data_IF_990837311315
#
_entry.id   IF_990837311315
#
_cell.length_a   1.000
_cell.length_b   1.000
_cell.length_c   1.000
_cell.angle_alpha   90.00
_cell.angle_beta   90.00
_cell.angle_gamma   90.00
#
_symmetry.space_group_name_H-M   'P 1'
#
loop_
_entity.id
_entity.type
_entity.pdbx_description
1 polymer ?
#
# COMPACT_ATOMS: atom_id res chain seq x y z
N UNK A 1 0.11 15.21 -18.48
CA UNK A 1 -0.04 14.38 -19.35
C UNK A 1 -1.28 13.33 -18.46
N UNK A 2 -2.77 13.36 -18.26
CA UNK A 2 -3.06 11.97 -17.56
C UNK A 2 -2.98 10.69 -18.07
N UNK A 3 -3.04 9.56 -17.19
CA UNK A 3 -2.60 8.45 -17.96
C UNK A 3 -4.07 7.98 -18.70
N UNK A 4 -4.11 7.08 -19.36
CA UNK A 4 -5.70 6.72 -19.54
C UNK A 4 -5.78 5.69 -18.86
N UNK A 5 -7.02 5.96 -18.57
CA UNK A 5 -7.66 4.70 -17.84
C UNK A 5 -7.36 3.73 -18.07
N UNK A 6 -7.44 2.49 -17.13
CA UNK A 6 -7.29 1.43 -17.17
C UNK A 6 -8.34 0.59 -17.59
N UNK A 7 -8.88 -0.39 -18.64
CA UNK A 7 -10.02 -0.79 -19.15
C UNK A 7 -10.46 -1.68 -17.73
N UNK A 8 -12.11 -1.88 -17.74
CA UNK A 8 -12.31 -2.30 -16.61
C UNK A 8 -13.17 -4.06 -17.65
N UNK A 9 -12.92 -4.75 -16.54
CA UNK A 9 -13.45 -6.16 -16.85
C UNK A 9 -14.88 -6.31 -16.55
N UNK A 10 -15.50 -7.54 -16.61
CA UNK A 10 -16.79 -7.56 -16.90
C UNK A 10 -17.26 -7.57 -15.61
N UNK A 11 -18.03 -7.15 -15.05
CA UNK A 11 -18.80 -7.26 -13.82
C UNK A 11 -19.36 -8.29 -13.29
N UNK A 12 -19.02 -9.03 -12.26
CA UNK A 12 -19.01 -10.32 -10.98
C UNK A 12 -19.90 -10.66 -10.32
N UNK A 13 -19.73 -9.29 -9.46
CA UNK A 13 -20.87 -9.20 -8.32
C UNK A 13 -20.57 -7.49 -7.57
N UNK A 14 -21.12 -7.25 -7.15
CA UNK A 14 -21.87 -5.90 -6.29
C UNK A 14 -21.62 -5.97 -4.79
N UNK A 15 -20.83 -5.11 -3.65
CA UNK A 15 -20.91 -5.15 -2.53
C UNK A 15 -21.53 -4.28 -2.19
N UNK A 16 -22.96 -3.79 -1.35
CA UNK A 16 -23.52 -2.53 -0.97
C UNK A 16 -22.82 -2.51 0.58
N UNK A 17 -22.51 -1.35 1.17
CA UNK A 17 -22.16 -1.25 2.11
C UNK A 17 -23.13 -0.90 3.08
N UNK A 18 -24.48 -1.26 2.74
CA UNK A 18 -25.90 -1.22 3.65
C UNK A 18 -25.99 -2.54 4.31
N UNK A 19 -25.51 -3.88 3.56
CA UNK A 19 -25.61 -4.95 3.78
C UNK A 19 -24.47 -5.54 4.49
N UNK A 20 -23.23 -4.95 4.26
CA UNK A 20 -22.24 -5.29 5.45
C UNK A 20 -22.88 -4.96 6.64
N UNK A 21 -23.19 -3.91 6.66
CA UNK A 21 -24.39 -2.88 8.10
C UNK A 21 -24.66 -4.19 8.64
N UNK A 22 -25.73 -4.71 8.19
CA UNK A 22 -26.64 -5.53 8.58
C UNK A 22 -25.99 -6.93 9.00
N UNK A 23 -24.93 -7.31 8.46
CA UNK A 23 -23.87 -8.78 8.26
C UNK A 23 -23.04 -8.73 9.26
N UNK A 24 -22.75 -7.28 9.71
CA UNK A 24 -21.37 -7.19 10.81
C UNK A 24 -21.11 -7.86 11.70
N UNK A 25 -22.16 -8.44 12.67
CA UNK A 25 -21.93 -9.39 13.68
C UNK A 25 -21.94 -10.49 12.97
N UNK A 26 -22.29 -10.92 11.81
CA UNK A 26 -21.51 -12.41 11.10
C UNK A 26 -19.91 -12.14 10.78
N UNK A 27 -19.29 -11.47 11.38
CA UNK A 27 -17.96 -11.35 10.83
C UNK A 27 -17.18 -12.24 11.98
N UNK A 28 -16.12 -12.88 11.36
CA UNK A 28 -15.25 -14.13 12.06
C UNK A 28 -14.43 -13.59 12.91
N UNK A 29 -14.53 -13.59 14.42
CA UNK A 29 -13.30 -13.19 15.08
C UNK A 29 -13.77 -11.78 15.82
N UNK A 30 -12.63 -11.47 16.09
CA UNK A 30 -13.64 -10.25 17.17
C UNK A 30 -12.72 -8.84 16.54
N UNK A 31 -13.53 -7.66 16.24
CA UNK A 31 -13.13 -6.90 15.18
C UNK A 31 -12.02 -5.78 15.96
N UNK A 32 -10.71 -6.47 16.26
CA UNK A 32 -9.79 -6.19 17.08
C UNK A 32 -8.46 -6.46 16.35
N UNK A 33 -7.67 -5.56 16.25
CA UNK A 33 -6.09 -6.13 16.40
C UNK A 33 -5.63 -6.95 17.04
N UNK A 34 -5.16 -8.00 17.09
CA UNK A 34 -4.04 -8.95 18.16
C UNK A 34 -2.86 -9.62 17.22
N UNK A 35 -2.21 -10.27 18.30
CA UNK A 35 -0.45 -11.22 17.67
C UNK A 35 -0.33 -10.11 16.72
N UNK A 36 0.50 -9.14 16.83
CA UNK A 36 0.70 -7.61 16.23
C UNK A 36 2.48 -8.63 16.13
N UNK A 37 3.23 -8.50 15.11
CA UNK A 37 4.85 -8.95 14.72
C UNK A 37 5.43 -8.44 13.89
N UNK A 38 6.86 -7.91 13.96
CA UNK A 38 7.32 -7.57 12.98
C UNK A 38 7.73 -8.74 11.87
N UNK A 39 7.56 -8.71 10.59
CA UNK A 39 7.89 -9.56 9.76
C UNK A 39 9.17 -9.26 8.95
N UNK A 40 9.42 -8.14 8.19
CA UNK A 40 10.52 -8.11 7.54
C UNK A 40 10.19 -6.29 6.75
N UNK A 41 11.62 -5.77 6.59
CA UNK A 41 11.61 -4.53 6.35
C UNK A 41 12.99 -4.77 5.27
N UNK A 42 12.61 -3.31 4.24
CA UNK A 42 13.73 -3.25 2.96
C UNK A 42 13.77 -1.64 2.59
N UNK A 43 14.73 -1.52 2.24
CA UNK A 43 14.50 -0.28 1.25
C UNK A 43 14.53 0.10 -0.09
N UNK A 44 14.28 0.80 -1.28
CA UNK A 44 14.23 0.91 -2.51
C UNK A 44 15.63 1.43 -2.24
N UNK A 45 16.49 1.18 -3.31
CA UNK A 45 17.74 2.42 -3.30
C UNK A 45 17.72 3.35 -4.80
N UNK A 46 18.34 3.96 -5.13
CA UNK A 46 18.17 4.90 -6.17
C UNK A 46 19.61 4.48 -6.87
N UNK A 47 19.33 3.32 -7.88
CA UNK A 47 19.70 2.73 -8.69
C UNK A 47 19.57 2.44 -10.46
N UNK A 48 20.45 2.32 -11.18
CA UNK A 48 20.24 2.05 -12.96
C UNK A 48 19.52 0.69 -12.36
N UNK A 49 19.70 -0.07 -12.06
CA UNK A 49 18.90 -1.05 -11.86
C UNK A 49 17.92 -1.03 -10.50
N UNK A 50 16.59 -2.04 -10.27
CA UNK A 50 15.50 -2.14 -9.84
C UNK A 50 16.65 -2.62 -8.83
N UNK A 51 16.89 -2.27 -7.19
CA UNK A 51 17.83 -2.80 -6.17
C UNK A 51 16.64 -2.62 -5.04
N UNK A 52 17.36 -3.77 -4.11
CA UNK A 52 16.72 -3.42 -2.38
C UNK A 52 17.33 -3.74 -1.37
N UNK A 53 17.73 -2.54 -0.32
CA UNK A 53 18.60 -2.84 0.67
C UNK A 53 17.63 -4.10 1.31
N UNK A 54 18.16 -5.12 2.36
CA UNK A 54 17.40 -6.24 3.29
C UNK A 54 18.58 -6.55 4.42
N UNK A 55 18.17 -5.96 5.60
CA UNK A 55 16.65 -5.85 6.28
C UNK A 55 16.13 -4.32 5.96
N UNK A 56 17.44 -3.40 5.70
CA UNK A 56 17.14 -2.17 5.37
C UNK A 56 16.91 -1.44 6.52
N UNK A 57 16.88 -0.37 7.11
CA UNK A 57 16.10 0.79 7.84
C UNK A 57 15.25 2.09 7.56
N UNK A 58 14.63 2.60 8.42
CA UNK A 58 14.16 3.76 7.76
C UNK A 58 14.91 4.95 8.34
N UNK A 59 14.95 6.34 8.10
CA UNK A 59 16.14 7.14 8.15
C UNK A 59 15.61 7.96 9.69
N UNK A 60 16.39 7.76 10.50
CA UNK A 60 16.74 8.52 11.86
C UNK A 60 16.03 9.70 12.15
N UNK A 61 15.48 10.19 12.78
CA UNK A 61 14.90 11.03 12.92
C UNK A 61 16.36 12.43 13.35
N UNK A 62 16.70 13.54 12.86
CA UNK A 62 18.13 13.53 13.35
C UNK A 62 17.83 15.51 12.73
N UNK A 63 17.29 16.47 13.01
CA UNK A 63 16.61 17.83 12.81
C UNK A 63 18.15 18.74 13.04
N UNK A 64 18.13 19.47 12.21
CA UNK A 64 19.10 20.56 11.75
C UNK A 64 19.21 21.35 13.67
N UNK A 65 20.35 21.77 13.97
CA UNK A 65 20.55 22.36 15.24
C UNK A 65 19.79 23.96 15.00
N UNK A 66 19.97 24.15 14.10
CA UNK A 66 19.37 25.91 13.59
C UNK A 66 18.19 25.54 12.29
N UNK A 67 16.76 25.53 12.58
CA UNK A 67 16.02 25.27 11.59
C UNK A 67 16.37 26.28 10.08
N UNK A 68 16.02 25.97 9.27
CA UNK A 68 15.94 26.15 8.04
C UNK A 68 14.81 26.54 7.31
N UNK A 69 14.70 27.55 6.45
CA UNK A 69 13.48 27.99 5.73
C UNK A 69 13.74 26.35 4.39
N UNK A 70 12.70 25.75 3.82
CA UNK A 70 13.03 24.48 3.47
C UNK A 70 12.05 25.39 1.55
N UNK A 71 12.65 24.82 0.53
CA UNK A 71 11.99 24.73 -0.68
C UNK A 71 10.97 24.09 -0.30
N UNK A 72 9.75 24.63 -1.42
CA UNK A 72 8.35 24.01 -1.39
C UNK A 72 8.43 22.78 -2.20
N UNK A 73 7.91 21.77 -2.39
CA UNK A 73 7.87 20.56 -3.06
C UNK A 73 7.18 20.67 -4.37
N UNK A 74 8.34 20.13 -5.67
CA UNK A 74 8.36 20.78 -7.15
C UNK A 74 9.26 19.66 -7.96
N UNK A 75 8.78 18.37 -7.42
CA UNK A 75 9.06 17.08 -7.72
C UNK A 75 7.83 16.30 -8.85
N UNK A 76 8.36 15.30 -9.74
CA UNK A 76 7.27 14.18 -9.58
C UNK A 76 7.92 13.24 -8.89
N UNK A 77 6.48 13.27 -8.19
CA UNK A 77 6.35 11.69 -7.33
C UNK A 77 5.54 10.49 -7.94
N UNK A 78 5.90 9.47 -7.42
CA UNK A 78 4.85 8.17 -7.92
C UNK A 78 3.96 8.07 -7.01
N UNK A 79 3.15 7.94 -7.85
CA UNK A 79 1.35 7.14 -6.44
C UNK A 79 1.77 5.80 -6.15
N UNK A 80 2.67 5.07 -6.33
CA UNK A 80 3.20 3.75 -6.34
C UNK A 80 4.75 3.83 -6.53
N UNK A 81 5.43 3.88 -5.77
CA UNK A 81 6.95 3.80 -5.60
C UNK A 81 6.91 2.45 -5.90
N UNK A 82 6.25 1.39 -5.33
CA UNK A 82 6.82 0.00 -5.56
C UNK A 82 6.69 -0.36 -6.99
N UNK A 83 4.95 -0.18 -7.35
CA UNK A 83 4.84 -0.25 -8.75
C UNK A 83 5.62 0.18 -10.33
N UNK A 84 6.04 1.12 -9.72
CA UNK A 84 7.07 2.17 -10.32
C UNK A 84 8.34 1.27 -10.74
N UNK A 85 8.92 1.18 -9.46
CA UNK A 85 10.51 0.52 -9.57
C UNK A 85 10.30 -0.83 -10.19
N UNK A 86 9.16 -1.43 -9.91
CA UNK A 86 9.22 -2.97 -10.19
C UNK A 86 7.92 -3.17 -10.59
N UNK A 87 7.00 -3.09 -11.81
CA UNK A 87 5.86 -3.10 -12.07
C UNK A 87 5.93 -4.86 -12.91
N UNK A 88 6.77 -5.57 -12.79
CA UNK A 88 6.76 -6.60 -13.22
C UNK A 88 5.70 -7.53 -12.64
N UNK A 89 6.56 -7.65 -10.91
CA UNK A 89 5.88 -8.14 -9.88
C UNK A 89 6.03 -7.46 -8.83
N UNK A 90 5.11 -6.22 -8.52
CA UNK A 90 4.51 -5.65 -7.28
C UNK A 90 5.07 -5.96 -5.97
N UNK A 91 4.99 -7.16 -5.81
CA UNK A 91 5.24 -8.12 -4.37
C UNK A 91 6.29 -8.88 -4.21
N UNK A 92 7.47 -8.70 -5.48
CA UNK A 92 8.23 -9.76 -5.34
C UNK A 92 9.53 -8.79 -4.77
N UNK A 93 9.23 -7.89 -4.28
CA UNK A 93 10.31 -7.36 -3.54
C UNK A 93 10.50 -7.66 -1.78
N UNK A 94 8.69 -7.62 -1.59
CA UNK A 94 8.61 -7.92 -0.29
C UNK A 94 8.66 -9.58 0.24
N UNK A 95 8.26 -10.25 -0.70
CA UNK A 95 8.71 -11.71 -0.22
C UNK A 95 9.47 -12.03 -0.40
N UNK A 96 10.92 -11.76 -0.83
CA UNK A 96 12.56 -11.64 -1.49
C UNK A 96 12.36 -11.55 0.40
N UNK A 97 12.40 -10.27 0.41
CA UNK A 97 12.95 -9.21 1.79
C UNK A 97 12.49 -10.04 3.39
N UNK A 98 11.03 -11.36 3.46
CA UNK A 98 10.59 -11.93 4.07
C UNK A 98 11.53 -13.39 4.11
N UNK A 99 11.79 -14.23 3.02
CA UNK A 99 12.52 -15.11 2.87
C UNK A 99 13.73 -15.07 3.65
N UNK A 100 14.40 -14.01 3.26
CA UNK A 100 15.69 -13.69 3.62
C UNK A 100 15.74 -13.29 4.99
N UNK A 101 14.90 -12.66 5.59
CA UNK A 101 15.13 -11.94 7.03
C UNK A 101 14.45 -13.26 7.88
N UNK A 102 14.36 -14.43 7.44
CA UNK A 102 13.17 -15.13 8.02
C UNK A 102 12.65 -16.41 7.35
N UNK A 103 14.08 -17.01 7.05
CA UNK A 103 14.32 -18.74 6.52
C UNK A 103 13.05 -20.35 7.03
N UNK A 104 12.69 -19.55 8.38
CA UNK A 104 11.52 -20.48 8.79
C UNK A 104 10.08 -19.53 8.80
N UNK A 105 9.96 -18.78 7.80
CA UNK A 105 8.64 -18.22 7.56
C UNK A 105 7.84 -19.00 7.41
N UNK A 106 6.59 -19.02 7.71
CA UNK A 106 5.44 -20.21 7.50
C UNK A 106 4.62 -19.14 6.26
N UNK A 107 4.51 -19.03 5.07
CA UNK A 107 3.44 -18.34 4.39
C UNK A 107 2.01 -18.86 3.78
N UNK A 108 2.29 -20.31 4.88
CA UNK A 108 0.56 -20.93 4.94
C UNK A 108 -0.23 -20.19 6.55
N UNK A 109 0.34 -19.58 6.83
CA UNK A 109 0.34 -19.22 8.12
C UNK A 109 -0.67 -17.77 7.59
N UNK A 110 -0.46 -17.23 6.71
CA UNK A 110 -0.89 -15.75 5.87
C UNK A 110 -2.06 -16.16 5.45
N UNK A 111 -3.28 -15.22 5.69
CA UNK A 111 -4.27 -15.86 4.47
C UNK A 111 -4.86 -14.48 3.40
N UNK A 112 -4.11 -12.55 4.03
CA UNK A 112 -3.76 -11.89 3.58
C UNK A 112 -2.76 -10.95 3.40
N UNK A 113 -2.58 -10.55 2.26
CA UNK A 113 -1.23 -9.67 1.78
C UNK A 113 -1.90 -8.23 1.49
N UNK A 114 -1.68 -6.79 2.02
CA UNK A 114 -2.19 -5.68 1.48
C UNK A 114 -0.75 -4.55 1.81
N UNK A 115 -1.34 -3.60 0.81
CA UNK A 115 -0.62 -2.44 1.54
C UNK A 115 -1.38 -1.65 1.98
N UNK A 116 -0.35 -0.95 3.52
CA UNK A 116 -1.48 -0.41 4.20
C UNK A 116 -2.21 1.14 3.21
N UNK A 117 -1.81 1.53 2.02
CA UNK A 117 -2.94 2.30 1.08
C UNK A 117 -4.23 1.51 1.00
N UNK A 118 -4.08 0.12 0.17
CA UNK A 118 -5.26 -0.53 -0.38
C UNK A 118 -6.05 -0.75 0.81
N UNK A 119 -5.67 -1.06 1.82
CA UNK A 119 -6.66 -1.73 3.12
C UNK A 119 -6.83 -0.59 4.02
N UNK A 120 -6.33 0.67 3.64
CA UNK A 120 -6.67 2.19 4.34
C UNK A 120 -7.71 2.23 3.10
N UNK A 121 -8.39 2.16 2.19
CA UNK A 121 -9.01 2.65 0.97
C UNK A 121 -10.23 1.18 1.41
N UNK A 122 -9.98 -0.10 1.69
CA UNK A 122 -11.37 -0.61 2.45
C UNK A 122 -12.05 -0.12 3.91
N UNK A 123 -10.71 0.31 4.55
CA UNK A 123 -11.55 1.03 5.38
C UNK A 123 -12.43 2.29 5.29
N UNK A 124 -11.98 3.11 4.33
CA UNK A 124 -12.58 4.16 4.10
C UNK A 124 -13.76 4.33 3.59
N UNK A 125 -13.92 3.17 2.77
CA UNK A 125 -15.28 2.39 2.13
C UNK A 125 -16.29 2.10 3.28
N UNK A 126 -15.85 1.60 4.41
CA UNK A 126 -16.95 1.14 5.65
C UNK A 126 -17.22 2.29 6.16
N UNK A 127 -16.50 3.46 6.05
CA UNK A 127 -16.37 4.31 7.06
C UNK A 127 -17.03 5.90 5.88
N UNK A 128 -17.59 5.39 5.13
CA UNK A 128 -18.46 6.53 4.51
C UNK A 128 -17.92 7.51 3.59
N UNK A 129 -16.46 7.26 3.75
CA UNK A 129 -15.29 8.55 3.39
C UNK A 129 -15.25 8.56 1.76
N UNK A 130 -16.07 8.59 1.07
CA UNK A 130 -16.57 8.84 -0.42
C UNK A 130 -14.77 9.15 -1.44
N UNK A 131 -14.23 8.23 -1.73
CA UNK A 131 -13.32 7.87 -2.58
C UNK A 131 -13.15 7.40 -3.89
N UNK A 132 -12.76 6.96 -4.92
CA UNK A 132 -12.53 5.94 -5.77
C UNK A 132 -11.64 5.44 -5.82
N UNK A 133 -11.25 4.33 -5.87
CA UNK A 133 -9.83 3.49 -5.83
C UNK A 133 -10.07 2.41 -6.53
N UNK A 134 -8.80 1.69 -6.81
CA UNK A 134 -8.86 0.21 -7.95
C UNK A 134 -7.59 -0.72 -7.38
N UNK A 135 -7.94 -1.81 -7.20
CA UNK A 135 -6.91 -2.75 -6.96
C UNK A 135 -7.08 -3.88 -7.59
N UNK A 136 -6.49 -5.30 -7.61
CA UNK A 136 -6.62 -6.43 -8.02
C UNK A 136 -6.22 -7.40 -6.70
N UNK A 137 -6.79 -8.67 -6.75
CA UNK A 137 -6.50 -9.65 -5.60
C UNK A 137 -6.37 -10.70 -6.56
N UNK A 138 -5.06 -11.02 -6.16
CA UNK A 138 -4.45 -12.60 -6.81
C UNK A 138 -4.55 -13.58 -5.06
N UNK A 139 -5.12 -14.64 -5.88
CA UNK A 139 -4.51 -16.01 -4.72
C UNK A 139 -3.48 -16.75 -4.79
N UNK A 140 -2.43 -16.70 -4.20
CA UNK A 140 -1.07 -17.65 -4.17
C UNK A 140 -1.29 -18.30 -2.68
N UNK A 141 -1.35 -19.83 -3.31
CA UNK A 141 -1.58 -20.74 -1.96
C UNK A 141 -3.11 -20.44 -1.67
N UNK A 142 -2.81 -20.22 0.02
CA UNK A 142 -3.98 -19.76 0.69
C UNK A 142 -3.71 -17.91 0.39
N UNK A 143 -2.80 -17.71 0.54
CA UNK A 143 -2.86 -16.42 0.59
C UNK A 143 -3.33 -15.55 -0.67
N UNK A 144 -4.34 -14.33 -0.42
CA UNK A 144 -4.61 -12.90 -1.31
C UNK A 144 -4.08 -11.89 -1.07
N UNK A 145 -3.15 -11.56 -2.24
CA UNK A 145 -2.34 -10.33 -2.85
C UNK A 145 -3.39 -9.07 -3.03
N UNK A 146 -3.09 -8.52 -1.87
CA UNK A 146 -3.86 -7.18 -2.86
C UNK A 146 -2.78 -6.49 -3.88
N UNK A 147 -3.02 -6.02 -4.87
CA UNK A 147 -2.04 -5.01 -5.45
C UNK A 147 -3.08 -3.79 -6.22
N UNK A 148 -1.93 -2.76 -5.83
CA UNK A 148 -2.40 -1.57 -6.16
C UNK A 148 -2.56 -1.46 -7.78
N UNK A 149 -3.79 -0.50 -8.16
CA UNK A 149 -4.10 -0.76 -9.76
C UNK A 149 -4.15 0.42 -9.78
N UNK A 150 -2.94 1.45 -10.39
CA UNK A 150 -3.28 2.48 -10.68
C UNK A 150 -3.34 3.01 -12.23
N UNK A 151 -3.64 3.56 -13.03
CA UNK A 151 -3.79 3.89 -14.62
C UNK A 151 -2.29 2.96 -15.40
N UNK A 152 -1.51 3.62 -14.98
CA UNK A 152 0.28 3.56 -15.54
C UNK A 152 1.08 2.94 -14.03
N UNK A 153 2.25 2.36 -14.11
CA UNK A 153 2.71 2.07 -13.24
C UNK A 153 3.87 3.34 -12.56
N UNK A 154 3.88 4.57 -13.78
CA UNK A 154 4.22 5.47 -13.67
C UNK A 154 3.74 6.63 -13.07
N UNK A 155 2.14 6.82 -13.01
CA UNK A 155 1.58 7.22 -12.83
C UNK A 155 1.94 8.52 -11.43
N UNK A 156 2.02 9.61 -12.04
CA UNK A 156 2.66 10.55 -10.72
C UNK A 156 1.55 11.45 -10.35
N UNK A 157 2.20 12.17 -8.91
CA UNK A 157 0.93 12.83 -8.22
C UNK A 157 1.04 14.30 -9.11
N UNK A 158 -0.22 14.41 -9.30
CA UNK A 158 -0.62 16.18 -9.89
C UNK A 158 -0.31 17.30 -8.82
N UNK A 159 -0.19 17.84 -9.39
CA UNK A 159 0.02 19.71 -8.22
C UNK A 159 0.84 19.84 -6.50
N UNK A 160 1.82 18.69 -6.91
CA UNK A 160 2.67 18.19 -5.69
C UNK A 160 2.82 19.70 -4.58
N UNK A 161 2.32 20.09 -3.88
CA UNK A 161 2.70 21.43 -2.79
C UNK A 161 2.96 21.11 -1.71
N UNK A 162 3.19 22.01 -0.82
CA UNK A 162 3.65 21.81 0.64
C UNK A 162 4.99 21.28 0.79
N UNK A 163 5.48 20.50 2.08
CA UNK A 163 6.76 19.92 2.62
C UNK A 163 6.93 18.64 3.11
N UNK A 164 5.96 17.83 2.35
CA UNK A 164 5.76 16.61 3.00
C UNK A 164 6.63 15.55 2.26
N UNK A 165 8.26 16.22 1.28
CA UNK A 165 8.96 15.31 0.92
C UNK A 165 9.96 15.93 1.41
N UNK A 166 10.59 17.44 1.48
CA UNK A 166 11.55 18.08 1.49
C UNK A 166 11.96 18.15 3.20
N UNK A 167 10.99 18.29 4.02
CA UNK A 167 10.85 18.66 5.51
C UNK A 167 11.13 17.02 6.04
N UNK A 168 11.11 15.66 5.88
CA UNK A 168 11.84 14.30 5.83
C UNK A 168 13.27 14.16 5.35
N UNK A 169 13.76 14.48 4.11
CA UNK A 169 14.63 14.94 3.60
C UNK A 169 15.47 15.88 4.61
N UNK A 170 15.16 16.99 4.96
CA UNK A 170 16.11 17.76 5.41
C UNK A 170 16.04 17.09 7.63
N UNK A 171 14.91 16.71 7.34
CA UNK A 171 15.04 16.24 9.20
C UNK A 171 15.17 15.06 8.92
N UNK A 172 15.43 14.42 8.45
CA UNK A 172 15.89 12.79 9.06
C UNK A 172 17.19 12.45 8.14
N UNK A 173 18.05 11.81 8.69
CA UNK A 173 19.54 11.14 8.49
C UNK A 173 19.38 9.61 8.09
N UNK A 174 19.57 9.47 6.51
CA UNK A 174 19.54 7.81 6.60
C UNK A 174 21.16 7.10 6.90
N UNK A 175 21.22 6.31 7.52
CA UNK A 175 22.31 5.26 7.55
C UNK A 175 23.51 5.36 6.47
N UNK A 176 24.61 5.38 6.90
CA UNK A 176 25.71 5.50 6.19
C UNK A 176 26.00 4.36 4.80
N UNK A 177 25.09 3.02 5.17
CA UNK A 177 24.86 1.73 4.33
C UNK A 177 23.05 2.35 3.31
N UNK A 178 22.77 3.27 3.31
CA UNK A 178 21.49 3.50 3.49
C UNK A 178 21.24 4.96 2.72
N UNK A 179 22.65 5.66 2.27
CA UNK A 179 22.47 7.10 2.10
C UNK A 179 21.73 7.05 0.54
N UNK A 180 21.51 6.29 -0.36
CA UNK A 180 21.20 5.96 -1.67
C UNK A 180 19.14 5.64 -1.23
N UNK A 181 18.91 5.73 -0.15
CA UNK A 181 17.36 5.00 0.14
C UNK A 181 16.53 5.87 -0.25
N UNK A 182 15.13 6.15 -1.43
CA UNK A 182 14.21 6.33 -1.71
C UNK A 182 13.02 6.43 -0.71
N UNK A 183 12.55 5.34 -0.08
CA UNK A 183 11.74 4.66 0.42
C UNK A 183 12.48 3.73 1.49
N UNK A 184 11.44 3.26 2.80
CA UNK A 184 11.56 2.29 3.76
C UNK A 184 10.35 1.42 4.12
N UNK A 185 10.46 0.25 3.41
CA UNK A 185 9.12 -0.14 3.38
C UNK A 185 9.34 -1.43 4.90
N UNK A 186 8.20 -1.18 5.57
CA UNK A 186 7.96 -2.51 6.32
C UNK A 186 6.70 -3.44 6.68
N UNK A 187 6.59 -4.72 6.91
CA UNK A 187 5.97 -5.57 6.85
C UNK A 187 5.40 -5.95 8.50
N UNK A 188 4.41 -5.81 8.81
CA UNK A 188 3.90 -6.11 9.99
C UNK A 188 2.77 -7.08 9.76
N UNK A 189 2.84 -8.10 10.32
CA UNK A 189 1.78 -9.12 10.52
C UNK A 189 0.99 -8.97 12.23
N UNK A 190 -0.02 -9.84 11.63
CA UNK A 190 -1.39 -9.06 13.00
C UNK A 190 -2.61 -9.83 11.96
N UNK A 191 -3.09 -10.26 13.70
CA UNK A 191 -4.78 -10.70 13.18
C UNK A 191 -5.57 -9.78 14.04
N UNK A 192 -6.53 -9.80 12.52
CA UNK A 192 -7.93 -9.26 12.61
C UNK A 192 -9.45 -10.19 11.96
N UNK A 193 -9.87 -9.64 12.30
CA UNK A 193 -11.43 -10.50 11.95
C UNK A 193 -11.42 -11.94 11.78
N UNK A 194 -10.53 -12.94 12.34
CA UNK A 194 -10.40 -14.48 12.53
C UNK A 194 -9.53 -14.44 10.98
N UNK A 195 -8.44 -13.66 10.37
CA UNK A 195 -7.81 -13.94 9.68
C UNK A 195 -6.33 -13.30 10.16
N UNK A 196 -5.29 -13.47 9.55
CA UNK A 196 -3.91 -13.55 9.79
C UNK A 196 -3.82 -12.50 8.17
N UNK A 197 -3.14 -11.01 8.78
CA UNK A 197 -2.82 -9.97 7.34
C UNK A 197 -1.02 -9.84 7.73
N UNK A 198 -0.40 -9.43 6.41
CA UNK A 198 0.97 -8.95 6.44
C UNK A 198 0.22 -7.04 5.97
N UNK A 199 0.52 -5.90 6.34
CA UNK A 199 0.16 -5.49 6.20
C UNK A 199 1.66 -4.56 5.75
N UNK A 200 1.97 -4.26 4.31
CA UNK A 200 2.91 -3.14 4.19
C UNK A 200 2.98 -2.25 4.19
N UNK A 201 3.64 -0.90 4.57
CA UNK A 201 3.58 -0.03 4.74
C UNK A 201 5.16 0.96 4.15
N UNK A 202 5.33 2.25 3.80
CA UNK A 202 6.56 2.92 4.12
C UNK A 202 6.22 3.39 5.22
N UNK A 203 7.75 3.45 5.78
CA UNK A 203 7.90 4.43 7.44
C UNK A 203 8.96 5.56 7.22
N UNK A 204 7.88 6.93 7.62
CA UNK A 204 8.99 8.25 7.09
C UNK A 204 10.37 7.62 8.26
N UNK A 205 10.07 7.44 9.26
CA UNK A 205 11.52 7.25 9.97
C UNK A 205 11.39 6.60 11.41
N UNK A 206 12.11 7.34 12.14
CA UNK A 206 12.31 6.12 13.64
C UNK A 206 12.94 7.47 14.63
N UNK A 207 12.35 7.29 15.17
CA UNK A 207 12.72 8.36 16.98
C UNK A 207 14.21 7.41 17.17
N UNK A 208 15.14 7.92 17.78
CA UNK A 208 16.06 7.25 18.56
C UNK A 208 16.12 6.91 19.84
N UNK A 209 15.50 8.33 20.43
CA UNK A 209 14.75 8.37 21.70
C UNK A 209 14.23 7.36 22.51
N UNK A 210 13.08 6.48 21.23
CA UNK A 210 12.34 5.29 21.25
C UNK A 210 13.30 3.86 20.82
N UNK A 211 14.38 3.68 20.92
CA UNK A 211 14.84 2.26 20.34
C UNK A 211 14.39 1.65 21.46
N UNK A 212 15.01 1.97 22.90
CA UNK A 212 14.77 1.24 24.08
C UNK A 212 15.72 0.34 24.45
N UNK A 213 16.01 -0.80 25.09
CA UNK A 213 16.88 -1.39 25.87
C UNK A 213 18.06 -2.10 24.60
N UNK A 214 17.24 -3.07 23.94
CA UNK A 214 17.25 -3.96 22.67
C UNK A 214 17.83 -3.12 21.38
N UNK A 215 17.49 -1.85 21.22
CA UNK A 215 18.33 -1.16 20.25
C UNK A 215 18.06 -1.73 18.55
N UNK A 216 18.58 -1.48 17.67
CA UNK A 216 18.84 -1.59 16.52
C UNK A 216 19.45 -3.28 16.31
N UNK A 217 18.51 -4.24 15.45
CA UNK A 217 19.06 -5.49 15.57
C UNK A 217 19.71 -5.78 13.95
N UNK A 218 20.73 -6.41 13.97
CA UNK A 218 21.66 -6.69 13.00
C UNK A 218 20.81 -7.87 12.31
N UNK A 219 20.63 -8.24 11.25
CA UNK A 219 20.76 -9.58 10.48
C UNK A 219 20.85 -9.89 9.62
N UNK A 220 21.71 -11.19 10.08
CA UNK A 220 23.03 -11.30 8.05
C UNK A 220 21.16 -12.39 7.57
N UNK A 221 21.41 -11.63 6.07
CA UNK A 221 21.09 -12.15 5.13
C UNK A 221 21.68 -13.26 4.43
N UNK A 222 21.48 -13.89 3.66
CA UNK A 222 22.14 -15.33 2.66
C UNK A 222 21.99 -14.89 1.52
N UNK A 223 22.81 -14.03 0.98
CA UNK A 223 22.94 -13.40 -0.70
C UNK A 223 22.78 -14.58 -1.51
N UNK A 224 23.23 -16.15 -1.07
CA UNK A 224 23.66 -16.87 -1.58
C UNK A 224 22.64 -17.93 -1.74
N UNK A 225 21.41 -17.71 -1.18
CA UNK A 225 20.22 -18.56 -1.48
C UNK A 225 19.50 -18.56 -2.57
N UNK A 226 18.72 -19.64 -2.69
CA UNK A 226 17.62 -19.49 -4.04
C UNK A 226 16.78 -18.71 -4.16
N UNK A 227 16.33 -17.90 -2.56
CA UNK A 227 15.67 -16.91 -2.46
C UNK A 227 16.04 -15.59 -3.78
N UNK A 228 17.18 -15.63 -3.62
CA UNK A 228 18.00 -14.55 -4.36
C UNK A 228 17.93 -15.04 -6.09
N UNK A 229 17.29 -14.94 -6.85
CA UNK A 229 16.76 -15.38 -8.11
C UNK A 229 18.28 -14.51 -9.56
N UNK A 230 18.80 -15.68 -9.80
CA UNK A 230 20.12 -14.98 -10.66
C UNK A 230 19.77 -14.57 -12.25
N UNK A 231 18.42 -14.84 -12.07
CA UNK A 231 17.65 -14.89 -13.37
C UNK A 231 16.86 -13.28 -13.82
N UNK A 232 16.78 -12.14 -12.63
CA UNK A 232 15.72 -11.20 -12.15
C UNK A 232 16.78 -9.92 -12.34
N UNK A 233 15.82 -9.16 -13.27
CA UNK A 233 16.41 -7.85 -13.06
C UNK A 233 16.50 -6.90 -11.79
N UNK A 234 15.65 -7.89 -10.57
CA UNK A 234 15.99 -7.23 -8.94
C UNK A 234 17.72 -7.59 -8.43
N UNK A 235 18.25 -6.19 -7.76
CA UNK A 235 18.88 -6.64 -7.48
C UNK A 235 19.33 -6.35 -5.77
N UNK A 236 19.70 -7.20 -4.86
CA UNK A 236 19.41 -7.62 -3.23
C UNK A 236 20.63 -7.10 -2.90
N UNK A 237 20.71 -6.12 -1.84
CA UNK A 237 22.18 -5.67 -0.90
C UNK A 237 22.13 -6.46 0.63
N UNK A 238 22.98 -7.13 1.44
CA UNK A 238 22.73 -6.60 2.64
C UNK A 238 22.91 -5.36 3.07
N UNK A 239 22.17 -4.64 3.70
CA UNK A 239 22.30 -3.32 4.50
C UNK A 239 21.07 -3.03 5.10
N UNK A 240 21.60 -1.75 6.06
CA UNK A 240 20.31 -1.35 7.23
C UNK A 240 20.02 -2.86 8.31
N UNK A 241 19.28 -2.26 9.13
CA UNK A 241 19.01 -2.86 10.42
C UNK A 241 17.72 -2.68 11.04
N UNK A 242 17.16 -4.09 12.02
CA UNK A 242 16.00 -3.95 12.23
C UNK A 242 15.54 -2.98 13.17
N UNK A 243 14.81 -1.72 13.06
CA UNK A 243 14.51 -0.58 14.06
C UNK A 243 13.04 -1.30 14.91
N UNK A 244 13.31 -1.22 16.13
CA UNK A 244 12.27 -2.02 17.03
C UNK A 244 10.67 -0.99 16.49
N UNK A 245 9.75 -1.44 16.77
CA UNK A 245 8.54 -1.13 15.74
C UNK A 245 8.13 0.38 16.87
N UNK A 246 8.24 -0.02 18.22
CA UNK A 246 8.30 0.93 19.16
C UNK A 246 8.91 2.59 18.89
N UNK A 247 9.79 2.67 17.77
CA UNK A 247 10.62 3.71 17.17
C UNK A 247 9.94 4.40 16.22
N UNK A 248 9.28 3.21 15.70
CA UNK A 248 8.78 4.23 14.06
C UNK A 248 7.95 5.23 14.03
N UNK A 249 7.35 6.12 13.44
CA UNK A 249 6.64 7.16 13.15
C UNK A 249 6.61 7.33 11.51
N UNK A 250 5.12 7.83 11.85
CA UNK A 250 4.55 8.54 10.49
C UNK A 250 4.28 9.92 10.58
N UNK A 251 4.62 10.55 9.28
CA UNK A 251 4.76 12.46 9.48
C UNK A 251 3.79 13.29 8.88
N UNK A 252 3.55 14.08 9.10
CA UNK A 252 2.25 14.89 8.25
C UNK A 252 3.41 16.42 8.43
N UNK A 253 3.37 17.40 7.62
CA UNK A 253 3.60 18.68 7.80
C UNK A 253 2.07 19.19 7.38
N UNK A 254 2.13 20.46 7.81
CA UNK A 254 0.45 21.38 7.84
C UNK A 254 1.12 23.11 7.95
N UNK A 255 0.61 23.72 7.43
CA UNK A 255 0.42 25.27 8.07
C UNK A 255 0.62 25.29 8.64
N UNK A 256 1.15 26.49 9.82
CA UNK A 256 0.78 27.04 11.07
C UNK A 256 -0.52 27.64 11.66
N UNK A 257 -1.00 28.03 10.38
CA UNK A 257 -2.53 28.46 10.49
C UNK A 257 -3.15 27.54 10.86
N UNK A 258 -3.06 25.90 10.81
CA UNK A 258 -4.20 24.90 10.97
C UNK A 258 -3.58 24.36 12.19
N UNK A 259 -3.02 24.82 12.45
CA UNK A 259 -1.90 24.43 14.03
C UNK A 259 -2.89 23.77 15.48
N UNK A 260 -4.13 24.53 15.52
CA UNK A 260 -5.29 24.32 16.68
C UNK A 260 -5.96 23.48 15.99
N UNK A 261 -6.21 22.68 14.57
CA UNK A 261 -6.63 21.34 14.33
C UNK A 261 -6.77 20.21 14.86
N UNK A 262 -7.55 19.49 14.66
CA UNK A 262 -7.03 17.91 15.02
C UNK A 262 -6.53 17.06 13.52
N UNK A 263 -5.35 17.33 13.37
CA UNK A 263 -4.28 16.46 12.69
C UNK A 263 -4.18 14.82 12.62
N UNK A 264 -4.83 14.96 14.26
CA UNK A 264 -4.04 13.15 14.19
C UNK A 264 -5.88 12.34 14.13
N UNK A 265 -6.68 13.11 14.06
CA UNK A 265 -7.67 11.95 14.31
C UNK A 265 -8.02 11.73 12.89
N UNK A 266 -7.89 12.03 11.98
CA UNK A 266 -8.25 12.21 10.51
C UNK A 266 -6.75 10.89 9.97
N UNK A 267 -6.04 10.73 10.82
CA UNK A 267 -4.65 10.13 10.75
C UNK A 267 -5.06 8.80 11.53
N UNK A 268 -5.43 8.27 12.10
CA UNK A 268 -5.71 7.39 13.13
C UNK A 268 -6.28 5.74 12.59
N UNK A 269 -7.16 6.09 11.84
CA UNK A 269 -7.56 4.58 11.02
C UNK A 269 -5.96 4.47 10.00
N UNK A 270 -5.24 5.01 9.61
CA UNK A 270 -3.76 4.70 9.03
C UNK A 270 -3.07 3.86 9.88
N UNK A 271 -3.09 4.80 10.99
CA UNK A 271 -1.93 4.30 12.46
C UNK A 271 -2.41 3.12 12.72
N UNK A 272 -3.85 2.82 12.62
CA UNK A 272 -4.38 1.68 13.48
C UNK A 272 -3.74 -0.03 12.56
N UNK A 273 -3.99 0.66 11.24
CA UNK A 273 -4.13 -0.17 10.31
C UNK A 273 -2.85 -0.47 9.48
N UNK A 274 -1.57 0.85 10.26
CA UNK A 274 -0.07 -0.27 10.14
C UNK A 274 0.77 -0.20 11.03
N UNK A 275 -0.22 0.12 12.01
CA UNK A 275 0.31 -0.16 13.79
C UNK A 275 1.65 0.66 13.74
N UNK A 276 1.73 1.88 13.45
CA UNK A 276 2.16 3.25 13.74
C UNK A 276 2.14 3.84 15.21
N UNK A 277 3.36 3.22 16.09
CA UNK A 277 2.70 3.70 17.55
C UNK A 277 3.41 5.17 17.59
N UNK A 278 4.11 5.97 16.40
CA UNK A 278 4.37 7.14 16.72
C UNK A 278 3.89 8.65 15.85
N UNK A 279 3.25 9.29 15.95
CA UNK A 279 2.74 10.27 15.10
C UNK A 279 3.65 11.79 15.46
N UNK A 280 4.20 11.83 14.09
CA UNK A 280 5.01 13.27 14.12
C UNK A 280 4.39 14.32 13.25
N UNK A 281 4.14 15.51 14.15
CA UNK A 281 3.42 16.39 13.12
C UNK A 281 4.19 17.78 13.46
N UNK A 282 4.56 18.75 12.07
CA UNK A 282 5.68 19.40 11.57
C UNK A 282 4.80 20.39 11.27
N UNK A 283 4.96 21.90 11.97
CA UNK A 283 3.96 23.27 11.18
C UNK A 283 5.18 24.19 11.06
N UNK A 284 4.71 24.80 9.73
CA UNK A 284 5.37 25.79 9.51
C UNK A 284 4.98 26.90 8.87
N UNK A 285 5.80 27.96 9.06
CA UNK A 285 5.17 29.49 8.08
C UNK A 285 6.08 29.49 6.66
N UNK A 286 5.38 28.89 5.41
CA UNK A 286 6.31 29.07 4.51
C UNK A 286 7.23 28.21 4.41
N UNK A 287 7.54 27.44 5.07
CA UNK A 287 8.56 25.96 4.74
C UNK A 287 9.62 26.63 6.03
N UNK A 288 9.75 27.32 6.45
CA UNK A 288 10.43 27.56 8.11
C UNK A 288 9.54 26.59 9.36
N UNK A 289 10.04 25.58 9.96
CA UNK A 289 9.52 25.00 11.12
C UNK A 289 9.92 25.56 12.32
N UNK A 290 8.55 25.73 13.00
CA UNK A 290 8.83 26.09 14.35
C UNK A 290 8.47 25.31 15.21
N UNK A 291 7.49 24.53 14.87
CA UNK A 291 6.32 23.53 16.00
C UNK A 291 6.20 22.46 15.36
N UNK A 292 7.59 21.67 15.70
CA UNK A 292 7.18 20.04 15.91
C UNK A 292 6.99 19.10 17.03
N UNK A 293 5.75 18.67 16.98
CA UNK A 293 5.32 17.68 17.65
C UNK A 293 5.53 15.74 17.56
N UNK A 294 6.23 15.37 18.66
CA UNK A 294 6.40 14.14 18.64
C UNK A 294 5.55 13.25 19.36
N UNK A 295 4.21 12.75 19.20
CA UNK A 295 3.16 11.99 19.94
C UNK A 295 3.13 11.04 20.10
N UNK A 296 2.80 9.90 21.20
CA UNK A 296 3.02 8.36 21.01
C UNK A 296 1.35 8.62 21.06
N UNK A 297 0.67 7.76 20.36
CA UNK A 297 -0.11 7.44 19.55
C UNK A 297 -1.47 6.36 20.03
N UNK A 298 -0.37 5.45 20.34
CA UNK A 298 -1.02 3.78 20.83
C UNK A 298 -2.47 3.95 21.91
N UNK A 299 -2.66 4.42 22.83
CA UNK A 299 -3.93 4.30 23.62
C UNK A 299 -4.78 5.50 22.76
N UNK A 300 -4.80 6.26 22.17
CA UNK A 300 -5.69 6.57 20.83
C UNK A 300 -6.04 5.83 19.80
N UNK A 301 -4.51 5.26 19.08
CA UNK A 301 -5.32 4.18 18.10
C UNK A 301 -6.08 2.89 18.92
N UNK A 302 -5.90 2.54 19.80
CA UNK A 302 -6.58 1.58 20.97
C UNK A 302 -8.04 1.98 21.57
N UNK A 303 -8.20 3.12 21.74
CA UNK A 303 -9.07 3.72 21.99
C UNK A 303 -10.08 3.87 20.50
N UNK A 304 -9.64 4.54 19.29
CA UNK A 304 -9.97 4.22 17.89
C UNK A 304 -10.62 3.76 17.54
N UNK A 305 -10.13 2.50 17.94
CA UNK A 305 -10.26 0.77 17.31
C UNK A 305 -11.24 0.08 18.29
N UNK A 306 -11.29 0.98 19.93
CA UNK A 306 -12.95 0.61 19.89
C UNK A 306 -14.01 1.43 20.02
N UNK A 307 -14.00 2.54 19.57
CA UNK A 307 -15.10 3.40 18.85
C UNK A 307 -15.51 3.05 17.79
N UNK A 308 -14.77 2.28 16.88
CA UNK A 308 -15.22 2.17 15.49
C UNK A 308 -15.46 0.13 15.39
N UNK A 309 -16.03 -0.23 16.49
CA UNK A 309 -16.11 -1.73 16.07
C UNK A 309 -16.71 -2.18 15.40
N UNK A 310 -17.87 -1.13 14.64
CA UNK A 310 -18.98 -1.82 13.77
C UNK A 310 -18.62 -1.27 12.51
N UNK A 311 -18.02 -0.38 12.54
CA UNK A 311 -17.11 -0.41 10.78
C UNK A 311 -15.74 -1.21 11.19
N UNK A 312 -15.05 -1.83 12.05
CA UNK A 312 -14.32 -2.71 11.88
C UNK A 312 -14.98 -4.07 11.15
N UNK A 313 -16.05 -4.55 11.34
CA UNK A 313 -16.92 -5.63 11.73
C UNK A 313 -17.16 -5.77 9.95
N UNK A 314 -17.51 -4.70 9.80
CA UNK A 314 -17.97 -4.26 8.72
C UNK A 314 -16.93 -4.22 7.59
N UNK A 315 -15.70 -4.12 7.98
CA UNK A 315 -14.10 -4.42 7.46
C UNK A 315 -13.99 -5.56 6.86
N UNK A 316 -14.00 -6.17 8.24
CA UNK A 316 -13.93 -7.54 8.12
C UNK A 316 -14.71 -8.44 6.98
N UNK A 317 -16.31 -8.13 7.45
CA UNK A 317 -16.85 -8.97 6.41
C UNK A 317 -16.45 -8.50 4.74
N UNK A 318 -15.94 -7.12 4.68
CA UNK A 318 -15.76 -6.80 2.82
C UNK A 318 -14.90 -7.66 2.35
N UNK A 319 -13.47 -7.83 3.24
CA UNK A 319 -12.77 -8.43 2.84
C UNK A 319 -12.90 -10.09 2.67
N UNK A 320 -13.33 -10.27 3.72
CA UNK A 320 -14.45 -12.13 3.65
C UNK A 320 -14.68 -12.08 1.82
N UNK A 321 -15.83 -11.12 1.68
CA UNK A 321 -16.58 -11.50 0.43
C UNK A 321 -15.49 -10.83 -0.78
N UNK A 322 -14.64 -10.20 -0.63
CA UNK A 322 -13.36 -9.79 -1.55
C UNK A 322 -12.48 -11.46 -1.82
N UNK A 323 -12.53 -11.54 -0.69
CA UNK A 323 -11.50 -13.06 -1.13
C UNK A 323 -12.26 -14.32 -1.62
N UNK A 324 -13.63 -14.37 -0.96
CA UNK A 324 -14.88 -15.58 -1.89
C UNK A 324 -15.08 -15.03 -3.19
N UNK A 325 -14.80 -14.09 -3.38
CA UNK A 325 -15.32 -13.69 -4.84
C UNK A 325 -13.82 -14.23 -5.86
N UNK A 326 -12.82 -13.54 -5.35
CA UNK A 326 -11.34 -14.02 -6.08
C UNK A 326 -11.15 -15.35 -6.18
N UNK A 327 -11.41 -16.16 -4.94
CA UNK A 327 -11.29 -17.82 -4.74
C UNK A 327 -12.41 -18.56 -5.70
N UNK A 328 -13.07 -18.01 -6.17
CA UNK A 328 -14.39 -18.55 -7.01
C UNK A 328 -14.06 -17.90 -8.74
N UNK A 329 -13.46 -16.98 -8.64
CA UNK A 329 -12.59 -16.94 -10.52
C UNK A 329 -12.02 -18.11 -10.64
N UNK A 330 -11.71 -18.11 -11.90
CA UNK A 330 -11.45 -19.01 -12.57
C UNK A 330 -9.65 -19.40 -12.82
N UNK A 331 -8.99 -18.18 -12.45
CA UNK A 331 -7.73 -18.10 -12.64
C UNK A 331 -7.12 -17.00 -11.27
N UNK A 332 -8.06 -17.62 -10.41
CA UNK A 332 -7.69 -17.26 -8.51
C UNK A 332 -7.65 -14.91 -9.06
N UNK A 333 -8.11 -14.38 -9.11
CA UNK A 333 -7.71 -13.14 -9.70
C UNK A 333 -8.94 -12.53 -9.75
N UNK A 334 -9.55 -11.24 -8.61
CA UNK A 334 -10.46 -10.56 -9.16
C UNK A 334 -10.10 -9.42 -9.51
N UNK A 335 -10.36 -7.94 -9.58
CA UNK A 335 -10.25 -6.65 -9.95
C UNK A 335 -11.78 -6.08 -8.60
N UNK A 336 -11.25 -5.08 -7.70
CA UNK A 336 -12.05 -4.28 -7.10
C UNK A 336 -11.72 -2.67 -7.54
N UNK A 337 -13.04 -2.35 -7.64
CA UNK A 337 -13.41 -1.10 -7.88
C UNK A 337 -14.38 -0.52 -7.55
N UNK A 338 -14.28 0.81 -6.17
CA UNK A 338 -15.10 1.75 -5.51
C UNK A 338 -15.10 3.15 -6.86
N UNK A 339 -16.12 3.17 -7.69
CA UNK A 339 -16.82 4.35 -7.94
C UNK A 339 -16.91 5.79 -7.54
N UNK A 340 -17.09 5.55 -5.98
CA UNK A 340 -17.68 6.62 -5.03
C UNK A 340 -19.19 5.70 -4.77
N UNK A 341 -19.80 6.94 -3.65
CA UNK A 341 -21.17 6.32 -2.78
C UNK A 341 -21.04 5.09 -2.94
N UNK A 342 -21.30 4.66 -1.77
CA UNK A 342 -21.71 2.62 -1.04
C UNK A 342 -21.93 1.73 -2.18
N UNK A 343 -21.27 1.59 -2.58
CA UNK A 343 -20.85 0.49 -3.73
C UNK A 343 -19.80 0.03 -4.10
N UNK A 344 -19.04 -1.11 -4.11
CA UNK A 344 -17.88 -1.83 -4.71
C UNK A 344 -18.76 -2.89 -5.34
N UNK A 345 -17.60 -2.70 -6.45
CA UNK A 345 -17.51 -3.80 -7.45
C UNK A 345 -16.77 -4.79 -7.49
N UNK A 346 -17.18 -5.90 -7.61
CA UNK A 346 -15.76 -6.88 -8.05
C UNK A 346 -16.28 -7.17 -9.43
N UNK A 347 -15.16 -7.36 -10.04
CA UNK A 347 -14.85 -7.60 -11.68
C UNK A 347 -13.96 -8.75 -12.33
N UNK A 348 -13.84 -8.84 -13.04
CA UNK A 348 -12.45 -9.72 -13.93
C UNK A 348 -11.90 -8.33 -13.99
N UNK A 349 -10.80 -9.15 -13.70
CA UNK A 349 -9.14 -8.34 -14.49
C UNK A 349 -9.10 -7.71 -15.76
N UNK A 350 -9.55 -6.30 -15.89
CA UNK A 350 -9.64 -5.93 -17.13
C UNK A 350 -8.34 -5.51 -17.92
N UNK A 351 -8.00 -6.75 -19.25
CA UNK A 351 -6.70 -5.76 -19.79
C UNK A 351 -5.70 -6.71 -19.20
N UNK A 352 -4.23 -6.18 -19.54
CA UNK A 352 -3.35 -6.55 -18.91
C UNK A 352 -2.92 -6.30 -17.74
N UNK A 353 -2.86 -7.05 -16.72
CA UNK A 353 -2.13 -6.76 -15.51
C UNK A 353 -1.18 -7.74 -14.80
N UNK A 354 0.04 -7.15 -14.13
CA UNK A 354 0.70 -8.45 -13.72
C UNK A 354 0.67 -8.73 -12.93
N UNK A 355 1.04 -10.21 -12.68
CA UNK A 355 0.98 -11.08 -11.29
C UNK A 355 1.94 -10.48 -10.29
N UNK A 356 1.44 -11.28 -8.89
CA UNK A 356 1.70 -10.75 -7.65
C UNK A 356 3.35 -10.91 -7.63
N UNK A 357 3.96 -12.23 -8.19
CA UNK A 357 4.96 -12.62 -7.74
C UNK A 357 5.45 -13.53 -9.08
N UNK A 358 6.79 -13.71 -9.22
CA UNK A 358 7.09 -14.48 -9.87
C UNK A 358 7.27 -15.83 -10.03
N UNK A 359 7.34 -17.24 -11.18
CA UNK A 359 6.78 -18.62 -10.54
C UNK A 359 7.77 -19.46 -9.99
N UNK A 360 8.44 -19.00 -9.60
CA UNK A 360 9.77 -19.14 -8.18
C UNK A 360 9.25 -18.78 -7.13
N UNK A 361 8.91 -17.79 -7.09
CA UNK A 361 8.62 -17.25 -5.68
C UNK A 361 6.72 -17.75 -5.25
N UNK A 362 6.14 -17.86 -6.23
CA UNK A 362 4.66 -18.69 -6.34
C UNK A 362 5.03 -20.16 -5.68
N UNK A 363 5.99 -20.98 -6.27
CA UNK A 363 6.09 -21.82 -5.96
C UNK A 363 6.84 -22.46 -4.58
N UNK A 364 7.52 -21.49 -4.05
CA UNK A 364 8.52 -21.03 -2.66
C UNK A 364 6.88 -20.72 -1.64
N UNK A 365 6.59 -19.80 -1.78
CA UNK A 365 5.03 -19.91 -1.06
C UNK A 365 3.80 -20.60 -1.23
N UNK A 366 4.04 -21.65 -1.57
CA UNK A 366 2.90 -22.69 -1.83
C UNK A 366 3.39 -23.75 -1.48
N UNK A 367 4.91 -24.23 -1.50
CA UNK A 367 5.24 -25.31 -0.79
C UNK A 367 5.50 -25.48 -0.07
N UNK A 368 4.97 -24.46 1.45
CA UNK A 368 4.30 -24.54 2.85
C UNK A 368 3.17 -25.14 3.04
N UNK A 369 2.35 -25.27 2.19
CA UNK A 369 0.94 -25.76 2.60
C UNK A 369 0.75 -27.11 2.50
N UNK A 370 0.64 -27.77 3.64
CA UNK A 370 0.71 -29.38 3.63
C UNK A 370 -0.04 -30.08 2.48
N UNK A 371 -1.31 -29.14 1.96
CA UNK A 371 -2.37 -29.42 0.97
C UNK A 371 -2.11 -29.74 -0.18
N UNK A 372 -1.01 -28.92 -0.51
CA UNK A 372 -0.35 -29.32 -1.75
C UNK A 372 0.89 -29.83 -2.07
N UNK A 373 1.06 -31.17 -0.91
CA UNK A 373 2.35 -31.71 -1.34
C UNK A 373 1.26 -33.48 -1.67
N UNK A 374 -0.10 -33.26 -1.11
CA UNK A 374 -0.80 -34.47 -1.63
C UNK A 374 -1.20 -34.50 -3.38
N UNK A 375 -0.84 -33.24 -3.89
CA UNK A 375 -2.05 -33.17 -5.75
C UNK A 375 -0.88 -33.64 -6.42
N UNK A 376 0.44 -33.11 -6.25
CA UNK A 376 1.89 -33.36 -6.74
C UNK A 376 2.37 -34.94 -7.44
N UNK A 377 1.11 -35.83 -6.46
CA UNK A 377 1.64 -37.65 -7.06
C UNK A 377 0.64 -38.05 -8.06
N UNK A 378 -0.48 -37.57 -8.01
CA UNK A 378 -1.58 -37.96 -9.06
C UNK A 378 -1.69 -37.13 -10.62
N UNK A 379 -1.13 -36.02 -10.48
CA UNK A 379 -0.96 -35.18 -11.90
C UNK A 379 0.19 -35.61 -12.75
N UNK A 380 1.10 -36.67 -12.19
CA UNK A 380 1.93 -36.69 -13.99
C UNK A 380 1.25 -38.34 -14.01
N UNK A 381 0.40 -38.79 -13.63
CA UNK A 381 -0.31 -40.09 -14.66
C UNK A 381 -1.60 -40.05 -15.60
N UNK A 382 -1.72 -39.03 -15.99
CA UNK A 382 -2.85 -38.57 -16.73
C UNK A 382 -2.34 -37.63 -18.06
N UNK A 383 -0.87 -37.16 -18.08
CA UNK A 383 -0.33 -36.51 -19.32
C UNK A 383 0.26 -36.79 -20.45
N UNK A 384 0.40 -38.44 -20.45
CA UNK A 384 1.32 -39.32 -21.47
C UNK A 384 0.01 -40.03 -22.71
N UNK A 385 -1.52 -39.59 -22.50
CA UNK A 385 -2.60 -40.20 -23.36
C UNK A 385 -3.27 -38.95 -23.35
N UNK A 386 -3.22 -38.46 -25.03
CA UNK A 386 -3.84 -38.13 -26.03
C UNK A 386 -2.88 -36.77 -26.92
N UNK A 387 -2.27 -37.24 -28.12
CA UNK A 387 -1.59 -36.64 -28.93
C UNK A 387 -2.39 -37.37 -30.33
N UNK A 388 -2.49 -36.47 -31.20
CA UNK A 388 -3.35 -36.86 -32.20
C UNK A 388 -5.00 -35.72 -31.99
N UNK A 389 -5.45 -35.16 -33.47
CA UNK A 389 -5.14 -34.86 -34.43
C UNK A 389 -5.58 -33.81 -34.95
N UNK A 390 -5.65 -33.18 -36.25
CA UNK A 390 -4.94 -31.70 -36.57
C UNK A 390 -6.57 -30.99 -37.29
N UNK A 391 -6.49 -29.99 -37.56
CA UNK A 391 -6.89 -28.67 -38.08
C UNK A 391 -8.21 -29.00 -39.16
N UNK A 392 -9.12 -27.73 -39.07
CA UNK A 392 -9.81 -27.52 -40.12
C UNK A 392 -10.16 -25.87 -40.02
N UNK A 393 -9.92 -25.12 -40.74
CA UNK A 393 -10.63 -23.71 -41.28
C UNK A 393 -12.07 -23.45 -41.52
N UNK A 394 -12.67 -22.07 -41.05
CA UNK A 394 -13.32 -21.70 -42.04
C UNK A 394 -13.31 -20.12 -41.88
N UNK A 395 -13.80 -19.82 -42.83
CA UNK A 395 -13.97 -18.04 -43.05
C UNK A 395 -15.41 -17.60 -42.75
N UNK A 396 -15.33 -15.99 -42.57
CA UNK A 396 -16.04 -15.01 -43.42
C UNK A 396 -17.30 -15.04 -42.22
N UNK A 397 -17.46 -13.59 -42.03
CA UNK A 397 -18.31 -12.26 -42.16
C UNK A 397 -18.85 -11.17 -41.89
N UNK A 398 -18.99 -10.46 -42.40
CA UNK A 398 -19.23 -8.70 -42.41
C UNK A 398 -20.40 -8.41 -41.50
N UNK A 399 -20.02 -7.21 -41.06
CA UNK A 399 -21.51 -6.20 -40.58
C UNK A 399 -20.77 -5.22 -39.69
N UNK A 400 -20.09 -4.15 -40.37
CA UNK A 400 -20.77 -2.28 -39.78
C UNK A 400 -22.05 -2.26 -39.47
N UNK A 401 -21.78 -1.45 -38.23
CA UNK A 401 -22.68 -0.38 -38.14
C UNK A 401 -22.42 0.77 -37.38
N UNK A 402 -22.16 1.97 -37.85
CA UNK A 402 -22.31 3.18 -36.85
C UNK A 402 -23.43 3.48 -35.88
N UNK A 403 -22.90 4.57 -34.78
CA UNK A 403 -23.59 4.82 -33.79
C UNK A 403 -22.70 5.87 -33.10
N UNK A 404 -22.67 6.72 -33.60
CA UNK A 404 -22.03 7.94 -32.32
C UNK A 404 -23.55 7.89 -31.47
N UNK A 405 -23.28 8.63 -30.28
CA UNK A 405 -23.74 9.90 -29.65
C UNK A 405 -22.97 10.15 -28.22
N UNK A 406 -22.87 11.36 -28.16
CA UNK A 406 -22.03 12.39 -27.51
C UNK A 406 -22.50 11.76 -26.05
N UNK A 407 -21.63 11.78 -24.77
CA UNK A 407 -22.37 12.75 -23.95
C UNK A 407 -20.97 12.97 -23.44
N UNK A 408 -20.04 14.38 -23.53
CA UNK A 408 -19.48 14.57 -22.24
C UNK A 408 -19.81 15.36 -21.12
N UNK A 409 -19.32 14.46 -19.69
CA UNK A 409 -18.82 15.84 -18.58
C UNK A 409 -17.83 14.70 -17.78
N UNK A 410 -16.95 15.64 -17.94
CA UNK A 410 -15.49 15.58 -17.15
C UNK A 410 -15.61 15.62 -15.88
N UNK A 411 -15.28 14.60 -14.60
CA UNK A 411 -15.66 14.75 -13.00
C UNK A 411 -13.83 13.57 -13.31
N UNK A 412 -13.03 14.27 -12.78
CA UNK A 412 -11.23 14.31 -12.72
C UNK A 412 -11.25 15.26 -11.17
N UNK A 413 -10.97 14.08 -10.56
CA UNK A 413 -10.10 14.18 -9.03
C UNK A 413 -9.69 12.98 -8.08
N UNK A 414 -8.74 12.45 -8.80
CA UNK A 414 -8.28 11.06 -7.70
C UNK A 414 -7.09 11.19 -7.22
N UNK A 415 -6.67 11.06 -5.98
CA UNK A 415 -5.58 11.19 -5.41
C UNK A 415 -5.56 10.59 -3.78
N UNK A 416 -4.66 9.59 -3.74
CA UNK A 416 -3.72 9.17 -2.55
C UNK A 416 -2.70 9.13 -3.07
N UNK A 417 -1.97 9.91 -3.45
CA UNK A 417 -1.24 10.74 -2.16
C UNK A 417 -1.47 11.53 -1.25
N UNK A 418 -0.77 11.89 -0.29
CA UNK A 418 -1.35 12.62 0.99
C UNK A 418 -0.76 13.87 0.27
N UNK A 419 -1.04 14.73 -0.32
CA UNK A 419 -1.09 15.93 -1.36
C UNK A 419 -2.34 16.73 -1.91
N UNK A 420 -3.78 15.41 -1.66
CA UNK A 420 -4.99 16.27 -2.63
C UNK A 420 -5.87 16.36 -1.96
N UNK A 421 -5.81 17.19 -0.37
CA UNK A 421 -6.79 17.78 -0.07
C UNK A 421 -6.48 19.22 -1.44
N UNK A 422 -7.95 19.08 -1.82
CA UNK A 422 -7.90 20.96 -2.49
C UNK A 422 -7.50 21.60 -1.22
N UNK A 423 -6.45 22.36 -1.75
CA UNK A 423 -5.49 23.83 -0.88
C UNK A 423 -6.59 24.49 -0.23
N UNK A 424 -7.47 24.55 0.73
CA UNK A 424 -8.36 25.73 0.70
C UNK A 424 -7.59 26.84 1.38
N UNK A 425 -6.36 27.00 1.25
CA UNK A 425 -5.44 28.12 1.42
C UNK A 425 -5.67 29.55 0.38
N UNK A 426 -6.05 28.84 -0.75
CA UNK A 426 -6.46 29.47 -1.55
C UNK A 426 -7.11 30.59 -1.09
N UNK A 427 -6.82 31.78 -0.48
CA UNK A 427 -7.57 33.26 -0.63
C UNK A 427 -7.46 33.05 -2.14
N UNK A 428 -8.42 32.87 -2.87
CA UNK A 428 -8.39 33.82 -4.50
C UNK A 428 -8.68 35.32 -3.94
N UNK A 429 -7.64 35.64 -4.96
CA UNK A 429 -7.78 37.21 -5.11
C UNK A 429 -8.91 37.69 -5.98
N UNK A 430 -9.70 36.84 -6.60
CA UNK A 430 -10.97 37.55 -7.09
C UNK A 430 -11.70 37.94 -6.42
N UNK A 431 -12.38 37.19 -5.07
CA UNK A 431 -13.44 37.57 -4.10
C UNK A 431 -12.78 38.98 -2.66
N UNK A 432 -11.63 38.92 -2.76
CA UNK A 432 -11.05 40.05 -2.05
C UNK A 432 -10.71 41.24 -2.57
N UNK A 433 -12.17 42.04 -2.35
CA UNK A 433 -11.84 43.66 -2.46
C UNK A 433 -10.93 44.37 -1.47
N UNK A 434 -9.56 44.12 -1.72
CA UNK A 434 -8.39 45.03 -1.47
C UNK A 434 -7.55 45.26 -2.11
N UNK A 435 -7.70 46.71 -2.68
CA UNK A 435 -6.48 47.43 -3.26
C UNK A 435 -5.20 48.03 -2.55
N UNK A 436 -4.48 47.03 -2.48
CA UNK A 436 -3.28 47.29 -1.54
C UNK A 436 -2.50 48.84 -1.30
N UNK A 437 -3.37 49.95 -0.75
CA UNK A 437 -2.83 51.27 -0.90
C UNK A 437 -3.30 51.41 0.70
N UNK A 438 -2.81 51.42 2.16
CA UNK A 438 -2.58 51.92 3.37
C UNK A 438 -1.19 52.07 4.09
N UNK A 439 -0.70 52.82 4.28
CA UNK A 439 0.83 53.14 4.74
C UNK A 439 0.12 52.87 6.68
N UNK A 440 0.75 52.68 7.21
CA UNK A 440 1.34 52.73 8.47
C UNK A 440 1.77 51.21 9.05
#
# INVERSE_FOLDING_TARGET
MQSPASPKGQLVDTILRRTLGEEGDKAEGEAKIADQQFVASFNWLETTTPTIAVPGAPPKYDPPNIPKQLQEDSGEFFRDKNGARYPNFPMEPTVRAILLQNSSFDPAGIDVFACGSTFGNLLRFVRQEDRTFRFVVEKVGRTFFFLRRENTPNEMIPDVRGYGHSFPEAYNSWHEDLKSSSSAQRMIAYTFCGRRYIIRSESDGYLPEKLGGDGPTNVSIDLTSPVVSAADALSIRNAGTIIPQSAIFDLKTRSIRRRNEDHLEEQLGRLWANRTPNFVIAFHDRGLFSDIRKQDVQAKVDQWESEHTTELRMLGRLVEQIVKCCAASFDGRCEVLSGGSGELQLREVGGQFPRALPQDLKSLWTQSDPRTSLSLHDADAEADARKGVEAQDDEESDGERFGEEDCGKGAEEDGWSSDEELDYTACSAEDCGYCGHCRY
#
